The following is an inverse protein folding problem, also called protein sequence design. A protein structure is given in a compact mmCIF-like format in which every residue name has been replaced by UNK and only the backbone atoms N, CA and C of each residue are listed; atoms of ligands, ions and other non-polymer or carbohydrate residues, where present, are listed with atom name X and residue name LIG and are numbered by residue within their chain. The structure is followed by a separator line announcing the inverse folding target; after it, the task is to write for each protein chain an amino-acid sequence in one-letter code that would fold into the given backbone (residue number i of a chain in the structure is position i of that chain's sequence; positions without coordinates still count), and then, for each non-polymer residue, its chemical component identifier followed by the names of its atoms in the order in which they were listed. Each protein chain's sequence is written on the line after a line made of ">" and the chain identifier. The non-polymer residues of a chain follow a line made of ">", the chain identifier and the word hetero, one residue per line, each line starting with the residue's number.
data_IF_371187506877
#
_entry.id   IF_371187506877
#
_cell.length_a   1.000
_cell.length_b   1.000
_cell.length_c   1.000
_cell.angle_alpha   90.00
_cell.angle_beta   90.00
_cell.angle_gamma   90.00
#
_symmetry.space_group_name_H-M   'P 1'
#
loop_
_entity.id
_entity.type
_entity.pdbx_description
1 polymer ?
#
# COMPACT_ATOMS: atom_id res chain seq x y z
N UNK A 1 -12.49 24.79 -1.71
CA UNK A 1 -10.96 24.43 -1.40
C UNK A 1 -9.53 25.38 -2.08
N UNK A 2 -9.20 25.80 -1.06
CA UNK A 2 -7.82 26.82 -1.35
C UNK A 2 -6.84 25.74 -0.93
N UNK A 3 -5.89 25.48 -2.12
CA UNK A 3 -5.25 23.87 -1.48
C UNK A 3 -4.19 25.03 -0.75
N UNK A 4 -3.47 26.08 -1.13
CA UNK A 4 -2.12 26.89 -0.75
C UNK A 4 -2.90 28.14 -0.25
N UNK A 5 -4.43 28.82 -0.16
CA UNK A 5 -4.50 30.12 -0.22
C UNK A 5 -4.85 30.62 -1.41
N UNK A 6 -4.35 30.18 -2.88
CA UNK A 6 -3.81 30.58 -3.61
C UNK A 6 -5.50 29.87 -4.59
N UNK A 7 -6.14 30.58 -5.58
CA UNK A 7 -6.80 29.96 -6.35
C UNK A 7 -6.71 29.98 -8.15
N UNK A 8 -6.95 29.15 -9.00
CA UNK A 8 -6.16 28.83 -10.17
C UNK A 8 -6.05 30.10 -10.76
N UNK A 9 -6.61 31.19 -10.77
CA UNK A 9 -6.42 32.77 -11.58
C UNK A 9 -5.40 33.10 -10.83
N UNK A 10 -4.45 33.35 -9.25
CA UNK A 10 -3.59 33.48 -9.15
C UNK A 10 -2.61 32.54 -9.15
N UNK A 11 -2.67 31.51 -9.39
CA UNK A 11 -1.58 30.59 -9.95
C UNK A 11 -1.46 31.01 -11.65
N UNK A 12 -2.61 30.86 -12.04
CA UNK A 12 -1.98 31.39 -13.73
C UNK A 12 -1.52 32.80 -13.55
N UNK A 13 -1.42 34.11 -13.31
CA UNK A 13 -0.66 34.92 -13.08
C UNK A 13 0.49 34.58 -12.70
N UNK A 14 0.89 33.71 -11.35
CA UNK A 14 2.15 33.69 -11.15
C UNK A 14 3.12 32.83 -12.14
N UNK A 15 2.70 31.51 -12.86
CA UNK A 15 2.60 30.71 -13.45
C UNK A 15 3.15 31.68 -15.06
N UNK A 16 2.57 33.15 -15.32
CA UNK A 16 2.99 33.18 -16.45
C UNK A 16 4.29 34.56 -16.27
N UNK A 17 4.27 34.97 -14.93
CA UNK A 17 5.41 35.35 -14.66
C UNK A 17 6.65 35.04 -14.79
N UNK A 18 6.54 33.33 -13.71
CA UNK A 18 7.55 32.30 -13.72
C UNK A 18 7.91 32.41 -15.33
N UNK A 19 7.14 32.05 -15.68
CA UNK A 19 7.66 31.46 -17.45
C UNK A 19 7.94 32.53 -18.26
N UNK A 20 7.76 33.75 -17.63
CA UNK A 20 8.48 35.13 -18.78
C UNK A 20 9.75 34.77 -17.74
N UNK A 21 10.04 35.06 -16.68
CA UNK A 21 11.98 35.03 -15.73
C UNK A 21 12.41 33.85 -16.11
N UNK A 22 11.83 32.34 -15.74
CA UNK A 22 12.53 31.25 -16.70
C UNK A 22 12.36 30.84 -17.92
N UNK A 23 11.31 30.91 -18.41
CA UNK A 23 11.11 30.63 -19.59
C UNK A 23 9.93 29.34 -19.85
N UNK A 24 8.78 29.25 -20.42
CA UNK A 24 8.40 27.74 -20.78
C UNK A 24 8.90 26.77 -20.78
N UNK A 25 9.76 26.57 -21.20
CA UNK A 25 10.81 25.36 -21.79
C UNK A 25 11.49 24.68 -20.14
N UNK A 26 12.05 25.86 -19.55
CA UNK A 26 13.08 25.68 -18.51
C UNK A 26 12.04 25.34 -17.50
N UNK A 27 10.60 25.30 -17.23
CA UNK A 27 10.19 24.97 -15.91
C UNK A 27 9.85 23.80 -15.96
N UNK A 28 8.89 22.69 -17.03
CA UNK A 28 9.16 21.13 -17.29
C UNK A 28 10.62 20.65 -17.06
N UNK A 29 11.64 21.71 -17.59
CA UNK A 29 12.59 20.73 -18.09
C UNK A 29 13.69 20.84 -16.78
N UNK A 30 13.49 21.53 -15.31
CA UNK A 30 13.83 21.32 -13.96
C UNK A 30 12.48 20.45 -13.26
N UNK A 31 11.36 20.45 -13.58
CA UNK A 31 10.73 19.32 -12.74
C UNK A 31 11.30 18.08 -13.31
N UNK A 32 11.53 17.87 -14.56
CA UNK A 32 11.73 16.80 -14.78
C UNK A 32 13.44 16.16 -14.21
N UNK A 33 14.19 17.00 -14.06
CA UNK A 33 15.30 16.81 -13.51
C UNK A 33 15.36 16.56 -12.04
N UNK A 34 14.35 17.43 -11.40
CA UNK A 34 13.92 17.10 -9.96
C UNK A 34 13.43 15.79 -9.84
N UNK A 35 12.32 15.66 -10.57
CA UNK A 35 11.76 14.00 -10.50
C UNK A 35 12.73 13.29 -10.99
N UNK A 36 13.24 13.13 -11.55
CA UNK A 36 14.29 12.60 -11.68
C UNK A 36 15.13 11.66 -10.43
N UNK A 37 15.09 12.95 -9.77
CA UNK A 37 16.27 12.61 -8.61
C UNK A 37 15.04 12.08 -7.09
N UNK A 38 13.84 12.67 -7.51
CA UNK A 38 12.98 12.28 -6.10
C UNK A 38 12.65 11.16 -6.46
N UNK A 39 12.96 10.21 -7.57
CA UNK A 39 12.73 8.96 -8.30
C UNK A 39 13.99 7.74 -7.53
N UNK A 40 14.79 8.44 -7.86
CA UNK A 40 16.07 7.98 -7.95
C UNK A 40 15.73 7.53 -6.02
N UNK A 41 15.78 8.95 -5.37
CA UNK A 41 15.58 8.73 -3.83
C UNK A 41 14.55 7.52 -3.38
N UNK A 42 13.39 7.73 -4.14
CA UNK A 42 12.47 6.59 -4.00
C UNK A 42 12.83 4.99 -3.84
N UNK A 43 13.26 5.14 -4.86
CA UNK A 43 13.85 3.39 -5.54
C UNK A 43 15.14 3.38 -4.38
N UNK A 44 16.29 4.08 -3.86
CA UNK A 44 17.14 3.84 -2.68
C UNK A 44 16.44 3.59 -1.59
N UNK A 45 15.31 4.63 -1.45
CA UNK A 45 14.96 4.58 -0.27
C UNK A 45 14.14 2.69 0.33
N UNK A 46 13.30 2.35 -0.90
CA UNK A 46 12.87 1.08 -1.02
C UNK A 46 13.53 -0.15 -0.84
N UNK A 47 15.07 0.36 -1.47
CA UNK A 47 15.86 -0.77 -0.95
C UNK A 47 16.54 -1.48 0.32
N UNK A 48 16.94 0.31 1.10
CA UNK A 48 16.82 0.43 2.22
C UNK A 48 16.14 0.10 3.42
N UNK A 49 14.58 -0.12 2.76
CA UNK A 49 13.39 -0.39 3.54
C UNK A 49 13.47 -1.88 3.24
N UNK A 50 13.65 -2.86 2.29
CA UNK A 50 14.09 -4.53 1.88
C UNK A 50 15.12 -4.58 2.68
N UNK A 51 16.05 -3.97 2.95
CA UNK A 51 17.48 -4.52 3.74
C UNK A 51 16.98 -4.45 5.13
N UNK A 52 16.91 -3.31 5.29
CA UNK A 52 16.63 -3.12 7.12
C UNK A 52 15.46 -4.11 7.12
N UNK A 53 14.30 -4.27 6.91
CA UNK A 53 13.25 -5.72 7.30
C UNK A 53 13.71 -6.71 7.04
N UNK A 54 14.78 -7.44 5.84
CA UNK A 54 15.35 -8.26 6.07
C UNK A 54 16.18 -8.62 7.36
N UNK A 55 17.54 -7.78 7.64
CA UNK A 55 17.99 -7.59 8.56
C UNK A 55 17.23 -7.89 10.35
N UNK A 56 16.33 -7.29 10.08
CA UNK A 56 15.64 -6.98 11.67
C UNK A 56 14.13 -7.97 11.40
N UNK A 57 13.89 -8.71 10.40
CA UNK A 57 12.54 -10.06 10.06
C UNK A 57 12.98 -11.20 10.37
N UNK A 58 14.59 -11.59 10.62
CA UNK A 58 15.10 -12.56 11.26
C UNK A 58 15.77 -13.29 12.16
N UNK A 59 14.92 -13.99 12.80
CA UNK A 59 15.90 -15.05 13.72
C UNK A 59 16.50 -15.43 12.93
N UNK A 60 17.93 -15.95 13.48
CA UNK A 60 18.85 -16.62 12.67
C UNK A 60 18.24 -17.73 12.17
N UNK A 61 18.05 -18.10 11.07
CA UNK A 61 17.05 -19.48 10.53
C UNK A 61 18.51 -20.67 9.97
N UNK A 62 18.50 -21.32 10.56
CA UNK A 62 19.16 -22.72 10.35
C UNK A 62 18.87 -23.12 8.96
N UNK A 63 19.71 -23.27 7.97
CA UNK A 63 19.63 -23.30 6.73
C UNK A 63 19.45 -24.99 6.19
N UNK A 64 17.68 -25.51 6.53
CA UNK A 64 17.63 -26.99 5.45
C UNK A 64 16.20 -26.66 4.51
N UNK A 65 16.14 -27.57 3.43
CA UNK A 65 15.68 -28.19 2.73
C UNK A 65 13.94 -27.27 1.74
N UNK A 66 14.76 -27.82 0.46
CA UNK A 66 13.48 -27.45 -0.60
C UNK A 66 12.97 -28.58 -0.52
N UNK A 67 11.87 -28.47 0.01
CA UNK A 67 10.56 -29.49 -0.27
C UNK A 67 9.43 -28.83 -0.85
N UNK A 68 9.23 -29.13 -1.98
CA UNK A 68 7.71 -28.68 -3.38
C UNK A 68 7.35 -30.27 -3.43
N UNK A 69 6.15 -30.21 -2.40
CA UNK A 69 5.18 -31.17 -2.14
C UNK A 69 4.05 -30.40 -1.66
N UNK A 70 3.36 -29.82 -2.89
CA UNK A 70 1.79 -29.14 -2.75
C UNK A 70 1.01 -30.52 -2.87
N UNK A 71 0.60 -31.95 -2.28
CA UNK A 71 -0.43 -32.50 -2.34
C UNK A 71 -1.40 -32.03 -0.99
N UNK A 72 -2.82 -32.27 -1.60
CA UNK A 72 -3.56 -32.39 -1.15
C UNK A 72 -4.19 -31.54 0.37
N UNK A 73 -4.59 -30.15 0.29
CA UNK A 73 -5.93 -30.25 1.09
C UNK A 73 -6.93 -29.60 0.51
N UNK A 74 -7.48 -29.44 -0.74
CA UNK A 74 -8.61 -29.46 -0.86
C UNK A 74 -9.66 -30.31 -0.18
N UNK A 75 -11.05 -29.90 -0.04
CA UNK A 75 -11.92 -30.22 1.49
C UNK A 75 -11.56 -29.73 2.61
N UNK A 76 -12.36 -28.24 3.15
CA UNK A 76 -12.69 -28.13 4.23
C UNK A 76 -13.98 -27.86 3.77
N UNK A 77 -14.89 -27.96 3.53
CA UNK A 77 -16.31 -27.64 3.51
C UNK A 77 -17.12 -27.44 4.68
N UNK A 78 -17.12 -26.37 5.13
CA UNK A 78 -17.97 -26.11 6.17
C UNK A 78 -19.46 -26.85 6.37
N UNK A 79 -19.67 -27.45 7.04
CA UNK A 79 -21.22 -28.28 7.24
C UNK A 79 -22.20 -26.76 7.51
N UNK A 80 -23.39 -27.24 6.41
CA UNK A 80 -24.37 -26.09 6.26
C UNK A 80 -25.32 -26.06 7.97
N UNK A 81 -25.19 -24.98 8.39
CA UNK A 81 -26.46 -24.49 9.30
C UNK A 81 -27.83 -24.98 9.44
N UNK A 82 -27.85 -26.24 9.74
CA UNK A 82 -29.16 -26.74 9.77
C UNK A 82 -29.57 -25.97 11.37
N UNK A 83 -30.51 -24.95 11.18
CA UNK A 83 -31.39 -24.45 12.25
C UNK A 83 -33.03 -25.18 12.04
N UNK A 84 -32.99 -26.28 13.01
CA UNK A 84 -34.25 -27.24 12.90
C UNK A 84 -34.52 -27.29 14.58
N UNK A 85 -35.17 -26.63 14.50
CA UNK A 85 -36.53 -26.37 15.18
C UNK A 85 -36.90 -27.97 15.87
N UNK A 86 -37.55 -27.97 17.09
CA UNK A 86 -38.27 -29.00 17.45
C UNK A 86 -37.78 -29.49 19.38
N UNK A 87 -38.81 -28.90 19.98
CA UNK A 87 -39.76 -29.18 21.33
C UNK A 87 -39.32 -30.39 21.90
N UNK A 88 -39.06 -30.33 23.20
CA UNK A 88 -40.18 -30.64 24.26
C UNK A 88 -39.56 -30.19 25.66
N UNK A 89 -40.67 -30.08 26.22
CA UNK A 89 -41.41 -29.72 27.76
C UNK A 89 -41.46 -31.34 27.65
N UNK A 90 -41.49 -31.48 29.59
CA UNK A 90 -42.43 -30.53 30.51
C UNK A 90 -41.36 -31.13 31.78
N UNK A 91 -41.39 -30.39 32.88
CA UNK A 91 -42.39 -30.57 34.20
C UNK A 91 -41.92 -30.21 34.98
N UNK A 92 -42.93 -29.34 35.84
CA UNK A 92 -43.20 -28.46 36.95
C UNK A 92 -43.27 -29.63 38.14
N UNK A 93 -43.03 -29.49 39.46
CA UNK A 93 -43.28 -28.49 40.57
C UNK A 93 -42.44 -29.41 42.19
N UNK A 94 -42.70 -28.30 43.19
CA UNK A 94 -42.51 -27.12 43.67
C UNK A 94 -42.00 -26.30 44.66
#
# INVERSE_FOLDING_TARGET
>A
MELFGVGPLELLVIGTVALLVFGPKKLPELAQNVGKVMRGLKDVSRDFEREVKREFAEPPVTQTTPNRSYDVVESVQPPPLEISDAAKQPEKQP
#
